data_IF_352403533680
#
_entry.id   IF_352403533680
#
_cell.length_a   1.000
_cell.length_b   1.000
_cell.length_c   1.000
_cell.angle_alpha   90.00
_cell.angle_beta   90.00
_cell.angle_gamma   90.00
#
_symmetry.space_group_name_H-M   'P 1'
#
loop_
_entity.id
_entity.type
_entity.pdbx_description
1 polymer ?
#
# COMPACT_ATOMS: atom_id res chain seq x y z
N UNK A 1 2.28 23.16 9.72
CA UNK A 1 2.66 22.40 8.67
C UNK A 1 2.00 21.07 8.68
N UNK A 2 1.16 21.02 7.62
CA UNK A 2 0.48 19.67 7.21
C UNK A 2 1.37 18.69 6.81
N UNK A 3 1.64 16.98 6.95
CA UNK A 3 2.37 16.64 6.26
C UNK A 3 2.00 16.12 4.97
N UNK A 4 3.50 16.27 4.28
CA UNK A 4 3.42 16.13 2.69
C UNK A 4 1.95 15.41 1.92
N UNK A 5 1.75 15.25 1.35
CA UNK A 5 0.73 14.41 0.36
C UNK A 5 -0.01 13.31 0.93
N UNK A 6 -1.84 13.75 0.93
CA UNK A 6 -2.15 12.33 1.13
C UNK A 6 -1.79 11.60 0.38
N UNK A 7 -1.77 10.09 0.42
CA UNK A 7 -1.67 9.19 -0.05
C UNK A 7 -2.61 7.78 0.06
N UNK A 8 -2.40 7.00 -1.34
CA UNK A 8 -3.40 5.76 -0.60
C UNK A 8 -3.12 4.70 -1.83
N UNK A 9 -3.58 3.29 -1.28
CA UNK A 9 -3.31 1.78 -2.09
C UNK A 9 -3.68 2.25 -3.67
N UNK A 10 -3.62 2.34 -4.45
CA UNK A 10 -4.04 2.96 -6.08
C UNK A 10 -5.02 1.67 -6.37
N UNK A 11 -6.04 1.96 -6.77
CA UNK A 11 -7.31 1.23 -7.67
C UNK A 11 -6.34 0.21 -8.68
N UNK A 12 -6.81 -0.78 -8.61
CA UNK A 12 -6.97 -2.20 -9.48
C UNK A 12 -6.40 -1.49 -11.19
N UNK A 13 -7.39 -0.50 -11.46
CA UNK A 13 -7.80 -0.19 -12.48
C UNK A 13 -6.27 0.10 -13.24
N UNK A 14 -5.49 1.07 -12.17
CA UNK A 14 -4.95 2.55 -12.15
C UNK A 14 -3.15 1.54 -12.53
N UNK A 15 -3.39 0.23 -11.78
CA UNK A 15 -1.92 -0.60 -12.23
C UNK A 15 -1.67 -0.83 -13.29
N UNK A 16 -0.85 -0.38 -14.05
CA UNK A 16 -0.17 -0.97 -14.90
C UNK A 16 0.68 -1.57 -15.15
N UNK A 17 0.74 -3.04 -16.08
CA UNK A 17 2.04 -4.11 -16.18
C UNK A 17 2.67 -3.98 -17.04
N UNK A 18 3.67 -3.55 -17.30
CA UNK A 18 5.09 -3.50 -18.25
C UNK A 18 6.29 -5.04 -17.91
N UNK A 19 5.75 -5.98 -18.59
CA UNK A 19 6.78 -7.04 -18.18
C UNK A 19 6.93 -7.66 -16.76
N UNK A 20 6.25 -8.01 -16.45
CA UNK A 20 6.13 -8.37 -14.90
C UNK A 20 6.38 -7.56 -13.96
N UNK A 21 6.75 -6.02 -14.30
CA UNK A 21 6.68 -4.73 -13.04
C UNK A 21 5.31 -3.82 -13.30
N UNK A 22 4.78 -3.80 -12.26
CA UNK A 22 3.87 -3.61 -11.90
C UNK A 22 4.14 -1.88 -11.37
N UNK A 23 3.43 -0.90 -12.47
CA UNK A 23 3.51 0.71 -11.61
C UNK A 23 2.24 1.03 -11.62
N UNK A 24 2.40 2.27 -10.26
CA UNK A 24 1.15 3.22 -10.65
C UNK A 24 1.40 4.42 -10.31
N UNK A 25 0.72 5.62 -10.77
CA UNK A 25 1.10 6.83 -10.42
C UNK A 25 0.95 7.30 -8.69
N UNK A 26 1.77 7.65 -8.19
CA UNK A 26 1.55 8.16 -6.69
C UNK A 26 0.96 9.44 -6.58
N UNK A 27 0.15 10.16 -5.68
CA UNK A 27 -0.40 11.44 -5.23
C UNK A 27 1.14 12.05 -5.42
N UNK A 28 2.21 12.17 -4.42
CA UNK A 28 2.96 13.04 -4.58
C UNK A 28 3.75 13.03 -5.74
N UNK A 29 4.33 14.51 -6.21
CA UNK A 29 5.01 14.64 -7.34
C UNK A 29 6.13 13.56 -7.43
N UNK A 30 6.91 12.85 -8.28
CA UNK A 30 7.66 12.20 -8.70
C UNK A 30 7.80 10.81 -7.71
N UNK A 31 6.90 10.38 -7.02
CA UNK A 31 6.92 9.12 -6.29
C UNK A 31 6.08 8.25 -7.56
N UNK A 32 6.13 6.99 -6.93
CA UNK A 32 5.18 5.65 -8.24
C UNK A 32 5.47 5.10 -7.21
N UNK A 33 4.14 4.06 -7.17
CA UNK A 33 4.23 2.48 -6.47
C UNK A 33 4.49 1.57 -7.55
N UNK A 34 5.27 0.78 -6.93
CA UNK A 34 6.04 -0.34 -7.79
C UNK A 34 6.10 -1.52 -7.08
N UNK A 35 5.11 -3.00 -7.72
CA UNK A 35 5.54 -4.04 -7.53
C UNK A 35 6.04 -4.96 -8.84
N UNK A 36 6.38 -5.99 -8.45
CA UNK A 36 7.06 -7.33 -9.50
C UNK A 36 6.62 -8.77 -9.09
N UNK A 37 6.48 -9.41 -10.38
CA UNK A 37 5.75 -10.88 -10.14
C UNK A 37 6.73 -11.62 -11.47
N UNK A 38 7.44 -12.95 -10.77
CA UNK A 38 8.02 -13.27 -11.50
C UNK A 38 6.83 -14.53 -12.42
N UNK A 39 7.20 -14.84 -13.45
CA UNK A 39 6.05 -15.10 -14.71
C UNK A 39 5.10 -14.32 -15.07
N UNK A 40 4.93 -13.13 -14.19
CA UNK A 40 3.65 -12.13 -14.33
C UNK A 40 3.38 -11.56 -15.63
N UNK A 41 4.15 -11.59 -16.86
CA UNK A 41 4.41 -10.92 -17.85
C UNK A 41 3.13 -10.27 -18.41
N UNK A 42 2.19 -11.70 -18.84
CA UNK A 42 0.55 -11.55 -19.11
C UNK A 42 -0.53 -11.45 -17.51
N UNK A 43 -0.15 -10.70 -16.52
CA UNK A 43 -1.00 -10.27 -15.62
C UNK A 43 -1.95 -9.22 -15.78
N UNK A 44 -2.74 -9.59 -15.21
CA UNK A 44 -3.84 -8.26 -15.08
C UNK A 44 -4.03 -8.68 -13.27
N UNK A 45 -4.65 -6.93 -13.06
CA UNK A 45 -4.69 -6.60 -11.67
C UNK A 45 -5.89 -7.00 -11.63
N UNK A 46 -6.56 -7.87 -10.66
CA UNK A 46 -8.10 -8.06 -10.35
C UNK A 46 -8.59 -7.53 -9.28
N UNK A 47 -7.89 -7.85 -7.88
CA UNK A 47 -9.23 -7.25 -6.83
C UNK A 47 -8.06 -6.75 -6.08
N UNK A 48 -8.56 -5.68 -5.18
CA UNK A 48 -7.54 -5.22 -4.06
C UNK A 48 -7.69 -6.10 -3.28
N UNK A 49 -6.61 -6.85 -2.21
CA UNK A 49 -7.01 -7.48 -1.50
C UNK A 49 -6.97 -6.93 -0.51
N UNK A 50 -5.73 -6.30 0.54
CA UNK A 50 -5.39 -5.60 1.29
C UNK A 50 -4.39 -5.01 1.46
N UNK A 51 -4.46 -3.27 2.42
CA UNK A 51 -3.27 -2.89 2.78
C UNK A 51 -2.31 -3.30 3.74
N UNK A 52 -1.03 -3.21 3.86
CA UNK A 52 -0.23 -3.45 5.49
C UNK A 52 0.47 -2.71 5.96
N UNK A 53 0.33 -1.95 6.90
CA UNK A 53 0.70 -0.88 7.79
C UNK A 53 1.40 -1.42 9.17
N UNK A 54 2.62 -1.02 9.50
CA UNK A 54 3.47 -1.36 10.59
C UNK A 54 3.74 -0.32 11.37
N UNK A 55 3.17 0.04 12.41
CA UNK A 55 3.26 1.14 13.49
C UNK A 55 4.68 0.68 14.02
N UNK A 56 5.38 2.06 14.31
CA UNK A 56 6.47 2.36 14.74
C UNK A 56 6.67 2.01 16.15
N UNK A 57 5.58 1.79 16.83
CA UNK A 57 4.99 1.70 18.64
C UNK A 57 4.11 0.76 18.05
N UNK A 58 4.43 0.00 19.55
CA UNK A 58 2.79 -0.98 19.43
C UNK A 58 1.83 -0.76 20.33
N UNK A 59 2.05 1.09 20.54
CA UNK A 59 0.43 1.62 20.80
C UNK A 59 -0.05 2.57 19.44
N UNK A 60 -1.58 2.04 19.11
CA UNK A 60 -1.60 3.08 17.93
C UNK A 60 -2.26 4.31 18.13
N UNK A 61 -0.80 4.84 17.73
CA UNK A 61 -0.08 6.29 18.11
C UNK A 61 -0.57 6.59 15.91
N UNK A 62 -1.34 5.24 15.22
CA UNK A 62 -1.27 6.08 13.49
C UNK A 62 0.61 5.98 12.95
N UNK A 63 1.26 6.22 13.68
CA UNK A 63 2.34 6.45 12.97
C UNK A 63 3.37 4.94 12.72
N UNK A 64 3.25 5.53 11.42
CA UNK A 64 4.10 3.97 11.13
C UNK A 64 4.73 3.65 9.33
N UNK A 65 4.81 2.68 9.06
CA UNK A 65 5.18 2.47 7.53
C UNK A 65 4.61 1.86 6.64
N UNK A 66 3.94 2.44 5.66
CA UNK A 66 2.89 1.07 5.06
C UNK A 66 4.25 0.40 4.21
N UNK A 67 4.02 -0.66 4.88
CA UNK A 67 4.84 -2.14 3.89
C UNK A 67 4.33 -2.74 2.77
N UNK A 68 2.78 -2.57 2.35
CA UNK A 68 2.44 -2.85 1.56
C UNK A 68 1.28 -2.77 0.78
N UNK A 69 0.55 -2.65 -0.38
CA UNK A 69 -0.81 -2.91 -0.73
C UNK A 69 -0.62 -4.16 -1.97
N UNK A 70 -1.50 -4.99 -1.47
CA UNK A 70 -1.74 -6.58 -1.89
C UNK A 70 -2.66 -6.30 -2.63
N UNK A 71 -2.33 -7.33 -3.80
CA UNK A 71 -3.88 -7.59 -5.09
C UNK A 71 -3.66 -8.47 -5.12
N UNK A 72 -5.10 -9.02 -5.85
CA UNK A 72 -4.82 -10.92 -6.62
C UNK A 72 -4.18 -10.35 -8.15
N UNK A 73 -3.79 -11.07 -8.61
CA UNK A 73 -3.53 -11.13 -10.04
C UNK A 73 -4.30 -12.16 -10.94
N UNK A 74 -4.25 -11.87 -12.26
CA UNK A 74 -5.68 -13.02 -13.19
C UNK A 74 -4.58 -14.71 -12.96
N UNK A 75 -3.14 -14.49 -13.25
CA UNK A 75 -2.97 -16.33 -12.68
C UNK A 75 -2.75 -16.42 -11.40
N UNK A 76 -3.46 -15.86 -10.52
CA UNK A 76 -3.99 -16.77 -9.27
C UNK A 76 -2.86 -16.19 -8.03
N UNK A 77 -1.62 -15.12 -8.46
CA UNK A 77 -0.43 -14.96 -8.11
C UNK A 77 -1.03 -13.89 -7.13
N UNK A 78 -0.02 -13.34 -6.13
CA UNK A 78 -0.23 -11.84 -5.61
C UNK A 78 0.39 -11.29 -6.12
N UNK A 79 0.35 -9.28 -6.13
CA UNK A 79 1.23 -8.90 -6.20
C UNK A 79 1.49 -7.65 -5.16
N UNK A 80 2.39 -7.68 -4.54
CA UNK A 80 2.69 -6.64 -3.15
C UNK A 80 3.08 -5.37 -4.06
N UNK A 81 2.22 -4.42 -4.17
CA UNK A 81 2.75 -3.12 -4.72
C UNK A 81 3.14 -1.80 -3.12
N UNK A 82 4.17 -1.58 -3.59
CA UNK A 82 4.85 -0.64 -2.17
C UNK A 82 5.54 1.13 -2.88
N UNK A 83 5.04 2.05 -2.37
CA UNK A 83 5.42 3.54 -2.23
C UNK A 83 6.87 3.48 -2.43
N UNK A 84 7.33 3.45 -3.73
CA UNK A 84 8.83 3.69 -4.28
C UNK A 84 9.51 5.46 -3.68
N UNK A 85 9.62 5.74 -2.60
CA UNK A 85 10.17 7.03 -1.96
C UNK A 85 11.72 7.24 -2.27
N UNK A 86 11.91 6.47 -3.25
CA UNK A 86 13.42 6.25 -3.04
C UNK A 86 14.39 6.31 -1.76
N UNK A 87 15.04 7.33 -1.47
CA UNK A 87 16.38 7.48 -0.68
C UNK A 87 15.24 7.60 0.90
N UNK A 88 13.96 8.20 0.59
CA UNK A 88 13.08 8.50 1.66
C UNK A 88 12.49 6.78 2.00
N UNK A 89 12.65 5.83 2.18
CA UNK A 89 11.92 4.55 2.54
C UNK A 89 11.68 4.62 4.20
N UNK A 90 12.27 5.06 4.78
CA UNK A 90 12.15 5.05 5.86
C UNK A 90 11.16 6.33 6.52
N UNK A 91 10.83 7.36 5.45
CA UNK A 91 9.73 7.86 6.04
C UNK A 91 8.60 7.94 6.58
N UNK A 92 7.98 8.51 8.05
CA UNK A 92 7.13 8.01 8.76
C UNK A 92 5.67 8.21 7.95
N UNK A 93 4.70 7.80 8.28
CA UNK A 93 3.55 7.90 8.00
C UNK A 93 2.46 7.94 8.71
N UNK A 94 1.63 9.17 8.92
CA UNK A 94 0.23 8.66 9.85
C UNK A 94 -1.09 8.23 8.82
N UNK A 95 -1.57 7.34 9.48
CA UNK A 95 -2.86 6.81 8.89
C UNK A 95 -3.86 7.66 9.04
N UNK A 96 -4.57 7.45 7.59
CA UNK A 96 -5.75 9.00 7.31
C UNK A 96 -7.00 7.59 7.59
N UNK A 97 -8.27 8.09 8.16
CA UNK A 97 -9.08 7.21 8.09
C UNK A 97 -9.16 6.06 8.93
N UNK A 98 -8.46 5.99 10.03
CA UNK A 98 -8.14 5.12 11.53
C UNK A 98 -9.33 4.22 11.42
N UNK A 99 -10.59 4.27 11.47
CA UNK A 99 -11.43 3.13 11.21
C UNK A 99 -11.47 2.01 10.24
N UNK A 100 -10.64 2.33 9.05
CA UNK A 100 -10.51 1.85 7.74
C UNK A 100 -9.20 0.69 8.37
N UNK A 101 -8.51 1.07 9.54
CA UNK A 101 -7.58 0.17 9.55
C UNK A 101 -7.71 -0.32 11.21
N UNK A 102 -7.44 -2.18 10.96
CA UNK A 102 -7.71 -2.60 11.76
C UNK A 102 -6.66 -3.98 12.17
N UNK A 103 -6.21 -4.38 13.39
CA UNK A 103 -5.18 -4.97 13.52
C UNK A 103 -5.27 -6.32 12.63
N UNK A 104 -4.11 -6.85 12.17
CA UNK A 104 -3.77 -7.89 10.52
C UNK A 104 -4.31 -9.06 11.42
N UNK A 105 -5.67 -10.06 10.55
CA UNK A 105 -5.97 -11.05 10.88
C UNK A 105 -4.90 -12.50 10.93
N UNK A 106 -3.98 -12.01 9.69
CA UNK A 106 -2.98 -13.06 9.52
C UNK A 106 -1.45 -12.78 10.05
N UNK A 107 -1.20 -11.88 11.04
CA UNK A 107 -0.46 -12.05 11.61
C UNK A 107 -0.40 -11.51 13.25
N UNK A 108 -0.02 -12.80 14.22
CA UNK A 108 -0.10 -12.19 15.36
C UNK A 108 0.85 -11.47 16.23
N UNK A 109 0.93 -10.18 15.57
CA UNK A 109 1.44 -8.75 16.35
C UNK A 109 0.53 -7.59 15.99
N UNK A 110 0.36 -6.96 17.14
CA UNK A 110 -0.51 -6.02 17.52
C UNK A 110 -0.02 -4.55 16.95
N UNK A 111 1.26 -5.03 16.11
CA UNK A 111 1.59 -3.85 15.43
C UNK A 111 1.50 -3.93 14.19
N UNK A 112 0.78 -4.48 13.34
CA UNK A 112 0.33 -4.66 11.94
C UNK A 112 -0.48 -4.71 12.27
N UNK A 113 -1.01 -3.49 11.33
CA UNK A 113 -2.74 -2.98 11.10
C UNK A 113 -2.86 -3.46 9.18
N UNK A 114 -4.25 -3.76 8.78
CA UNK A 114 -4.79 -4.18 7.79
C UNK A 114 -5.96 -3.02 7.30
N UNK A 115 -5.86 -3.28 6.20
CA UNK A 115 -7.23 -2.16 5.98
C UNK A 115 -7.75 -2.69 4.39
N UNK A 116 -8.91 -3.51 4.62
CA UNK A 116 -9.54 -3.95 3.11
C UNK A 116 -10.44 -3.38 2.39
N UNK A 117 -10.38 -1.88 2.96
CA UNK A 117 -11.42 -0.95 1.63
C UNK A 117 -11.18 -1.30 0.41
N UNK A 118 -12.17 -1.38 -0.09
CA UNK A 118 -12.26 -1.33 -1.75
C UNK A 118 -12.37 0.32 -2.53
N UNK A 119 -12.32 1.03 -1.65
CA UNK A 119 -13.13 3.11 -1.95
C UNK A 119 -11.61 3.47 -2.48
N UNK A 120 -12.03 4.53 -3.50
CA UNK A 120 -10.40 4.93 -3.27
C UNK A 120 -10.20 5.65 -2.12
N UNK A 121 -8.83 6.01 -2.18
CA UNK A 121 -8.60 6.64 -0.83
C UNK A 121 -8.97 5.49 0.21
N UNK A 122 -9.39 4.47 0.27
CA UNK A 122 -10.06 3.65 1.45
C UNK A 122 -9.04 3.39 2.83
N UNK A 123 -8.08 3.16 2.05
CA UNK A 123 -6.77 2.83 2.87
C UNK A 123 -5.65 4.00 2.42
N UNK A 124 -5.41 5.58 3.41
CA UNK A 124 -5.45 6.39 2.91
C UNK A 124 -4.05 6.22 4.15
N UNK A 125 -3.21 7.16 4.35
CA UNK A 125 -2.47 7.49 4.50
C UNK A 125 -1.55 9.19 4.27
N UNK A 126 -0.63 10.02 5.22
CA UNK A 126 0.03 10.77 5.22
C UNK A 126 1.33 10.96 4.93
N UNK A 127 2.33 11.37 4.16
CA UNK A 127 4.02 10.95 4.92
C UNK A 127 4.42 12.05 5.41
N UNK A 128 4.85 11.71 6.07
CA UNK A 128 6.05 12.44 7.57
C UNK A 128 6.77 13.86 7.12
#
# INVERSE_FOLDING_TARGET
>A
MWPDSEESCPLPEDIHNNAGIFTAPASTDGVEWIGAVVDGQNDRVKNFHKGLFVLTKDEYNGLGVLSSCMYELSGGQFLAMRLDLGKNFQQGMWIEMASQWSKSADVASSSILECNSKAAAGCAFYLE
#
